data_IF_871708325322
#
_entry.id   IF_871708325322
#
_cell.length_a   1.000
_cell.length_b   1.000
_cell.length_c   1.000
_cell.angle_alpha   90.00
_cell.angle_beta   90.00
_cell.angle_gamma   90.00
#
_symmetry.space_group_name_H-M   'P 1'
#
loop_
_entity.id
_entity.type
_entity.pdbx_description
1 polymer ?
#
# COMPACT_ATOMS: atom_id res chain seq x y z
N UNK A 1 -0.33 -5.14 7.75
CA UNK A 1 -1.25 -6.93 7.34
C UNK A 1 -1.09 -8.11 8.54
N UNK A 2 0.67 -8.00 8.27
CA UNK A 2 1.10 -9.23 9.02
C UNK A 2 0.92 -9.07 10.55
N UNK A 3 0.62 -7.75 11.07
CA UNK A 3 1.29 -7.82 12.83
C UNK A 3 -0.37 -7.41 12.97
N UNK A 4 -1.88 -7.30 11.77
CA UNK A 4 -3.17 -7.41 12.27
C UNK A 4 -3.42 -9.08 12.57
N UNK A 5 -2.81 -10.11 11.73
CA UNK A 5 -3.20 -11.09 11.72
C UNK A 5 -1.59 -12.41 12.01
N UNK A 6 -1.36 -12.31 12.99
CA UNK A 6 -0.12 -12.71 13.80
C UNK A 6 0.12 -14.05 13.62
N UNK A 7 -1.30 -15.07 13.49
CA UNK A 7 -1.02 -16.71 13.41
C UNK A 7 -1.60 -17.07 12.24
N UNK A 8 -1.64 -16.06 10.62
CA UNK A 8 -1.74 -15.90 9.16
C UNK A 8 -0.70 -15.74 8.31
N UNK A 9 0.02 -16.11 7.75
CA UNK A 9 1.19 -15.87 6.72
C UNK A 9 0.52 -15.63 5.45
N UNK A 10 0.83 -13.66 5.62
CA UNK A 10 0.58 -13.15 4.51
C UNK A 10 1.72 -12.46 3.89
N UNK A 11 1.39 -13.07 2.41
CA UNK A 11 2.48 -12.44 1.35
C UNK A 11 2.07 -11.43 0.39
N UNK A 12 3.43 -10.33 0.10
CA UNK A 12 2.53 -9.62 -0.69
C UNK A 12 3.23 -9.94 -2.11
N UNK A 13 1.90 -9.62 -3.16
CA UNK A 13 1.82 -10.10 -5.07
C UNK A 13 1.74 -8.68 -4.86
N UNK A 14 2.96 -8.07 -5.59
CA UNK A 14 3.27 -6.73 -6.28
C UNK A 14 3.14 -7.04 -7.20
N UNK A 15 2.87 -6.10 -8.76
CA UNK A 15 3.16 -5.74 -9.59
C UNK A 15 1.71 -6.53 -10.32
N UNK A 16 1.18 -5.72 -11.17
CA UNK A 16 -0.49 -6.24 -11.41
C UNK A 16 -0.75 -5.34 -13.24
N UNK A 17 -1.49 -5.59 -13.75
CA UNK A 17 -1.75 -4.72 -15.23
C UNK A 17 -2.24 -3.38 -14.68
N UNK A 18 -1.74 -2.13 -15.14
CA UNK A 18 -2.68 -1.05 -15.24
C UNK A 18 -2.42 -0.49 -13.60
N UNK A 19 -1.18 -0.99 -12.85
CA UNK A 19 -0.77 -0.21 -10.99
C UNK A 19 -0.32 1.41 -11.18
N UNK A 20 -0.42 2.26 -10.25
CA UNK A 20 0.16 3.01 -10.44
C UNK A 20 2.01 3.88 -10.47
N UNK A 21 2.47 2.36 -10.67
CA UNK A 21 3.85 2.10 -10.61
C UNK A 21 4.71 1.58 -9.32
N UNK A 22 4.59 2.77 -8.26
CA UNK A 22 4.98 3.03 -6.98
C UNK A 22 3.79 3.15 -6.19
N UNK A 23 3.49 3.37 -5.01
CA UNK A 23 2.75 3.29 -3.98
C UNK A 23 3.56 3.55 -2.45
N UNK A 24 4.45 4.91 -2.55
CA UNK A 24 5.13 5.39 -1.90
C UNK A 24 4.19 5.32 -0.24
N UNK A 25 4.61 5.42 0.88
CA UNK A 25 3.65 5.96 2.08
C UNK A 25 3.91 7.66 1.87
N UNK A 26 2.27 8.14 2.66
CA UNK A 26 2.44 9.73 2.65
C UNK A 26 3.33 10.34 3.03
N UNK A 27 3.98 10.37 3.79
CA UNK A 27 5.28 11.04 4.33
C UNK A 27 6.40 10.77 3.63
N UNK A 28 6.32 10.05 2.11
CA UNK A 28 7.82 10.64 1.46
C UNK A 28 6.90 11.28 0.39
N UNK A 29 5.70 12.00 -0.34
CA UNK A 29 5.63 12.66 -0.75
C UNK A 29 6.04 13.95 -1.09
N UNK A 30 6.33 14.63 0.44
CA UNK A 30 7.01 16.23 0.34
C UNK A 30 8.19 15.73 0.22
N UNK A 31 9.12 14.90 0.61
CA UNK A 31 10.44 14.73 0.06
C UNK A 31 10.71 14.29 -0.98
N UNK A 32 9.85 14.12 -1.72
CA UNK A 32 10.37 13.43 -3.27
C UNK A 32 11.30 12.33 -3.65
N UNK A 33 11.36 12.56 -4.28
CA UNK A 33 12.44 11.04 -4.97
C UNK A 33 11.74 10.61 -5.94
N UNK A 34 12.57 9.50 -6.93
CA UNK A 34 12.00 8.81 -8.30
C UNK A 34 11.03 8.19 -7.57
N UNK A 35 10.74 7.45 -6.29
CA UNK A 35 8.90 6.66 -6.55
C UNK A 35 8.32 7.70 -6.37
N UNK A 36 8.11 8.95 -5.64
CA UNK A 36 7.06 9.84 -5.95
C UNK A 36 7.08 10.40 -7.25
N UNK A 37 8.38 10.91 -7.92
CA UNK A 37 8.01 11.38 -9.18
C UNK A 37 7.53 10.37 -9.96
N UNK A 38 7.29 9.61 -9.95
CA UNK A 38 6.50 8.88 -10.80
C UNK A 38 5.22 7.84 -10.39
N UNK A 39 5.24 7.96 -8.99
CA UNK A 39 3.76 7.17 -8.33
C UNK A 39 2.47 8.32 -8.97
N UNK A 40 1.78 7.62 -10.12
CA UNK A 40 0.84 8.06 -10.66
C UNK A 40 -0.53 7.81 -9.72
N UNK A 41 -0.67 8.00 -8.05
CA UNK A 41 -1.63 8.07 -7.44
C UNK A 41 -1.29 9.68 -6.67
N UNK A 42 -2.05 9.52 -5.66
CA UNK A 42 -2.69 10.41 -4.31
C UNK A 42 -1.93 10.10 -2.90
N UNK A 43 -1.00 11.07 -2.31
CA UNK A 43 -0.58 10.57 -0.59
C UNK A 43 -1.70 9.61 0.16
N UNK A 44 -2.86 9.67 -0.44
CA UNK A 44 -4.16 9.16 0.29
C UNK A 44 -3.98 7.60 -0.28
N UNK A 45 -3.10 7.04 -1.17
CA UNK A 45 -3.30 5.56 -1.70
C UNK A 45 -2.69 4.40 -0.74
N UNK A 46 -1.80 4.58 -0.29
CA UNK A 46 -1.03 3.76 0.98
C UNK A 46 -1.48 3.74 1.86
N UNK A 47 -2.46 4.43 2.90
CA UNK A 47 -3.65 4.36 4.27
C UNK A 47 -5.07 3.59 3.67
N UNK A 48 -5.46 4.30 2.25
CA UNK A 48 -6.84 3.53 1.28
C UNK A 48 -6.47 2.02 1.49
N UNK A 49 -5.37 1.86 0.79
CA UNK A 49 -5.01 0.12 0.33
C UNK A 49 -4.96 -0.67 1.94
N UNK A 50 -4.03 0.34 2.70
CA UNK A 50 -3.86 -0.19 4.42
C UNK A 50 -4.75 -0.21 5.08
N UNK A 51 -6.38 0.38 4.83
CA UNK A 51 -7.60 0.09 5.81
C UNK A 51 -8.47 -1.26 4.99
N UNK A 52 -8.29 -0.99 3.42
CA UNK A 52 -9.04 -1.76 2.64
C UNK A 52 -8.48 -3.25 3.13
N UNK A 53 -7.12 -3.68 3.19
CA UNK A 53 -6.76 -4.79 3.56
C UNK A 53 -6.97 -5.11 5.33
N UNK A 54 -6.75 -4.20 5.92
CA UNK A 54 -7.43 -4.09 7.68
C UNK A 54 -9.12 -5.02 7.52
N UNK A 55 -9.90 -4.18 6.75
CA UNK A 55 -11.27 -4.73 6.84
C UNK A 55 -11.53 -6.30 6.08
N UNK A 56 -10.80 -6.62 5.45
CA UNK A 56 -10.93 -7.61 5.18
C UNK A 56 -10.47 -8.29 5.85
N UNK A 57 -9.25 -8.86 6.26
CA UNK A 57 -8.92 -9.54 7.40
C UNK A 57 -9.37 -9.46 8.81
N UNK A 58 -10.22 -8.47 9.05
CA UNK A 58 -10.77 -8.41 10.43
C UNK A 58 -12.33 -8.87 10.07
N UNK A 59 -12.72 -9.68 9.04
CA UNK A 59 -14.43 -10.12 8.94
C UNK A 59 -13.91 -11.53 8.45
N UNK A 60 -12.33 -11.74 8.41
CA UNK A 60 -11.89 -13.44 8.40
C UNK A 60 -11.93 -13.83 9.00
#
# INVERSE_FOLDING_TARGET
AQAITPNRFVACAAYGDGGPWYIPVKEAYPQGGYAVGVAWCSPQIDPLMSNGIQTLLSKS
#
